data_IF_669542928930
#
_entry.id   IF_669542928930
#
_cell.length_a   1.000
_cell.length_b   1.000
_cell.length_c   1.000
_cell.angle_alpha   90.00
_cell.angle_beta   90.00
_cell.angle_gamma   90.00
#
_symmetry.space_group_name_H-M   'P 1'
#
loop_
_entity.id
_entity.type
_entity.pdbx_description
1 polymer ?
#
# COMPACT_ATOMS: atom_id res chain seq x y z
N UNK A 1 -5.78 24.33 -13.76
CA UNK A 1 -6.65 23.11 -12.42
C UNK A 1 -5.82 22.55 -12.07
N UNK A 2 -5.70 22.39 -10.34
CA UNK A 2 -4.89 21.84 -9.46
C UNK A 2 -4.81 20.01 -9.62
N UNK A 3 -3.86 19.36 -10.12
CA UNK A 3 -3.62 18.37 -10.10
C UNK A 3 -3.70 17.37 -8.34
N UNK A 4 -4.71 17.30 -8.02
CA UNK A 4 -5.00 16.54 -6.65
C UNK A 4 -4.49 15.10 -6.51
N UNK A 5 -3.90 14.59 -5.79
CA UNK A 5 -3.32 13.40 -5.67
C UNK A 5 -2.38 13.04 -4.30
N UNK A 6 -3.15 11.75 -3.94
CA UNK A 6 -3.06 11.05 -2.54
C UNK A 6 -2.29 9.71 -2.89
N UNK A 7 -1.06 9.42 -2.38
CA UNK A 7 0.02 8.41 -2.53
C UNK A 7 0.06 7.94 -1.27
N UNK A 8 0.13 6.31 -1.67
CA UNK A 8 0.66 5.76 -0.26
C UNK A 8 2.28 4.54 -1.22
N UNK A 9 2.81 5.11 -0.53
CA UNK A 9 4.31 4.85 -0.69
C UNK A 9 4.62 3.66 -0.32
N UNK A 10 4.46 2.26 -0.47
CA UNK A 10 4.51 1.16 0.17
C UNK A 10 5.45 0.29 0.03
N UNK A 11 6.66 -0.62 0.60
CA UNK A 11 7.63 -1.38 0.45
C UNK A 11 7.84 -1.78 -1.22
N UNK A 12 7.02 -2.45 -1.39
CA UNK A 12 6.50 -3.21 -2.51
C UNK A 12 5.77 -2.44 -4.50
N UNK A 13 4.66 -1.72 -3.22
CA UNK A 13 3.47 -0.95 -4.45
C UNK A 13 3.91 0.30 -4.02
N UNK A 14 3.77 0.89 -5.24
CA UNK A 14 2.96 2.42 -5.10
C UNK A 14 1.58 2.64 -5.61
N UNK A 15 1.06 2.90 -4.49
CA UNK A 15 -0.72 3.25 -4.90
C UNK A 15 -0.93 4.73 -4.93
N UNK A 16 -1.57 5.34 -5.65
CA UNK A 16 -2.10 6.66 -5.94
C UNK A 16 -3.82 7.06 -6.78
N UNK A 17 -4.02 7.77 -6.25
CA UNK A 17 -5.19 8.36 -7.08
C UNK A 17 -5.17 9.50 -7.07
N UNK A 18 -5.00 10.33 -8.80
CA UNK A 18 -5.13 11.38 -9.26
C UNK A 18 -6.15 11.68 -9.78
N UNK A 19 -6.84 13.49 -9.42
CA UNK A 19 -8.13 13.17 -9.29
C UNK A 19 -9.02 12.96 -9.34
N UNK A 20 -9.39 12.36 -8.39
CA UNK A 20 -10.68 11.43 -7.65
C UNK A 20 -10.16 10.48 -8.71
N UNK A 21 -9.54 9.85 -9.45
CA UNK A 21 -9.58 8.96 -10.51
C UNK A 21 -9.66 7.37 -9.36
N UNK A 22 -9.59 6.65 -10.37
CA UNK A 22 -9.16 4.75 -9.99
C UNK A 22 -7.69 5.00 -9.85
N UNK A 23 -7.94 3.99 -8.62
CA UNK A 23 -6.97 3.40 -7.95
C UNK A 23 -5.14 3.27 -9.23
N UNK A 24 -4.45 3.52 -8.99
CA UNK A 24 -3.15 3.15 -10.21
C UNK A 24 -2.46 2.70 -9.13
N UNK A 25 -1.88 1.11 -9.71
CA UNK A 25 -1.16 0.73 -8.67
C UNK A 25 0.05 0.28 -9.70
N UNK A 26 1.43 0.83 -8.67
CA UNK A 26 2.66 0.26 -9.76
C UNK A 26 3.92 -0.77 -9.10
N UNK A 27 4.55 -1.13 -9.00
CA UNK A 27 5.55 -1.63 -8.88
C UNK A 27 6.67 -0.37 -7.91
N UNK A 28 6.90 -0.11 -6.76
CA UNK A 28 7.60 0.73 -6.13
C UNK A 28 8.55 0.66 -6.33
N UNK A 29 9.20 0.67 -7.65
CA UNK A 29 10.65 0.45 -8.02
C UNK A 29 11.45 1.21 -9.10
N UNK A 30 12.40 1.87 -9.06
CA UNK A 30 13.05 2.68 -10.32
C UNK A 30 14.38 2.20 -10.44
N UNK A 31 14.67 2.69 -11.53
CA UNK A 31 16.07 2.07 -11.73
C UNK A 31 16.78 3.44 -12.84
N UNK A 32 18.05 3.43 -12.54
CA UNK A 32 18.84 4.84 -13.26
C UNK A 32 19.23 3.94 -14.50
N UNK A 33 18.95 5.09 -15.98
CA UNK A 33 19.24 4.63 -16.92
C UNK A 33 20.17 5.40 -17.43
N UNK A 34 21.31 4.63 -17.86
CA UNK A 34 22.63 5.43 -18.54
C UNK A 34 22.61 4.62 -20.19
N UNK A 35 22.32 6.08 -20.95
CA UNK A 35 22.43 6.26 -22.35
C UNK A 35 21.35 6.39 -23.31
N UNK A 36 20.71 6.22 -24.43
CA UNK A 36 19.88 6.03 -25.25
C UNK A 36 19.08 5.08 -24.37
N UNK A 37 17.51 5.70 -24.48
CA UNK A 37 16.52 4.82 -23.82
C UNK A 37 15.95 4.32 -25.41
N UNK A 38 15.95 2.45 -25.02
CA UNK A 38 15.18 1.72 -26.09
C UNK A 38 13.94 2.16 -26.34
N UNK A 39 13.39 2.82 -27.72
CA UNK A 39 12.10 2.92 -27.79
C UNK A 39 11.03 1.40 -28.22
N UNK A 40 10.14 1.35 -27.79
CA UNK A 40 9.40 0.26 -28.57
C UNK A 40 8.77 0.64 -29.70
N UNK A 41 8.85 0.04 -31.20
CA UNK A 41 8.00 0.38 -32.24
C UNK A 41 6.82 0.92 -32.17
N UNK A 42 6.25 1.43 -32.54
CA UNK A 42 4.44 1.29 -31.93
C UNK A 42 3.79 2.94 -32.59
N UNK A 43 2.41 2.95 -32.72
CA UNK A 43 1.91 4.21 -33.07
C UNK A 43 1.96 5.35 -31.61
N UNK A 44 2.06 6.78 -32.27
CA UNK A 44 2.20 7.63 -30.88
C UNK A 44 0.78 7.25 -29.80
N UNK A 45 -0.43 7.10 -30.52
CA UNK A 45 -1.81 6.17 -29.54
C UNK A 45 -0.95 5.28 -28.83
N UNK A 46 -1.07 4.07 -29.70
CA UNK A 46 -0.03 3.23 -28.75
C UNK A 46 0.75 3.17 -27.65
N UNK A 47 1.66 4.37 -28.05
CA UNK A 47 2.84 4.86 -26.82
C UNK A 47 1.91 5.30 -25.49
N UNK A 48 1.23 6.32 -25.86
CA UNK A 48 0.47 6.94 -24.82
C UNK A 48 -0.36 5.96 -23.82
N UNK A 49 -1.16 5.09 -24.96
CA UNK A 49 -2.13 3.99 -23.73
C UNK A 49 -1.08 3.46 -22.77
N UNK A 50 0.39 2.99 -23.25
CA UNK A 50 1.01 2.42 -22.58
C UNK A 50 1.73 2.52 -21.77
N UNK A 51 1.87 3.92 -21.24
CA UNK A 51 2.96 5.20 -20.75
C UNK A 51 3.12 4.40 -18.99
N UNK A 52 2.04 4.05 -18.28
CA UNK A 52 1.86 3.83 -17.16
C UNK A 52 2.69 2.56 -16.89
N UNK A 53 3.09 1.24 -17.64
CA UNK A 53 3.43 0.53 -17.54
C UNK A 53 5.12 0.54 -18.71
N UNK A 54 5.36 1.65 -19.14
CA UNK A 54 6.21 1.68 -20.12
C UNK A 54 7.20 3.15 -19.19
N UNK A 55 7.18 3.43 -18.44
CA UNK A 55 7.39 4.73 -17.63
C UNK A 55 9.17 4.77 -17.77
N UNK A 56 9.56 6.12 -18.75
CA UNK A 56 10.60 6.07 -18.72
C UNK A 56 10.70 7.66 -18.50
N UNK A 57 11.12 8.23 -18.10
CA UNK A 57 11.73 9.90 -17.43
C UNK A 57 12.74 10.33 -17.57
N UNK A 58 13.24 11.67 -17.18
CA UNK A 58 14.14 12.54 -16.79
C UNK A 58 13.44 12.91 -15.77
N UNK A 59 13.93 12.94 -14.62
CA UNK A 59 13.82 14.10 -13.32
C UNK A 59 14.95 15.21 -13.12
N UNK A 60 14.59 15.99 -12.80
CA UNK A 60 15.11 17.12 -12.75
C UNK A 60 15.11 18.13 -11.23
N UNK A 61 15.52 17.99 -9.93
CA UNK A 61 14.84 18.36 -8.99
C UNK A 61 15.76 18.43 -7.54
N UNK A 62 15.89 19.70 -6.95
CA UNK A 62 16.82 19.66 -6.07
C UNK A 62 16.27 18.79 -4.49
N UNK A 63 15.10 17.64 -5.08
CA UNK A 63 14.63 17.02 -3.92
C UNK A 63 15.26 15.93 -3.79
N UNK A 64 15.93 15.73 -4.99
CA UNK A 64 16.79 14.47 -4.67
C UNK A 64 17.90 14.37 -4.90
N UNK A 65 19.33 13.44 -5.27
CA UNK A 65 20.35 13.50 -4.71
C UNK A 65 21.14 13.66 -5.95
N UNK A 66 20.42 13.21 -7.28
CA UNK A 66 20.79 13.67 -8.06
C UNK A 66 20.04 13.69 -9.61
N UNK A 67 19.78 14.55 -10.24
CA UNK A 67 18.81 14.58 -11.63
C UNK A 67 19.41 13.14 -12.21
N UNK A 68 18.50 12.36 -12.66
CA UNK A 68 18.54 11.48 -13.83
C UNK A 68 17.53 10.97 -14.81
N UNK A 69 17.57 10.06 -15.41
CA UNK A 69 16.66 9.06 -16.31
C UNK A 69 16.78 7.80 -15.36
N UNK A 70 15.28 7.62 -15.19
CA UNK A 70 15.04 6.37 -14.71
C UNK A 70 13.86 5.87 -15.63
N UNK A 71 13.81 4.70 -15.48
CA UNK A 71 12.50 4.00 -15.50
C UNK A 71 11.80 3.17 -14.21
N UNK A 72 10.38 3.60 -14.19
CA UNK A 72 9.85 3.25 -12.66
C UNK A 72 8.59 2.20 -12.83
N UNK A 73 8.17 1.42 -12.01
CA UNK A 73 7.28 0.84 -11.90
C UNK A 73 7.35 -0.32 -12.62
N UNK A 74 6.77 -1.17 -13.37
CA UNK A 74 6.97 -2.05 -14.52
C UNK A 74 8.16 -2.50 -15.07
N UNK A 75 8.71 -1.15 -15.99
CA UNK A 75 9.45 -1.44 -17.00
C UNK A 75 10.73 -1.87 -16.02
N UNK A 76 10.91 -0.59 -14.94
CA UNK A 76 11.44 -0.80 -13.90
C UNK A 76 12.33 -2.28 -13.75
N UNK A 77 11.00 -3.08 -13.08
CA UNK A 77 10.67 -4.35 -12.75
C UNK A 77 11.42 -5.13 -13.39
N UNK A 78 11.37 -5.05 -14.83
CA UNK A 78 11.49 -5.71 -16.13
C UNK A 78 12.51 -5.93 -16.96
N UNK A 79 13.62 -4.56 -17.01
CA UNK A 79 14.34 -4.29 -17.50
C UNK A 79 15.65 -4.88 -16.93
N UNK A 80 16.40 -5.48 -17.75
CA UNK A 80 18.06 -6.34 -17.69
C UNK A 80 18.83 -5.45 -16.45
N UNK A 81 18.92 -6.45 -15.18
CA UNK A 81 19.66 -5.48 -13.72
C UNK A 81 18.86 -5.70 -12.96
N UNK A 82 19.24 -5.86 -11.30
CA UNK A 82 18.73 -5.24 -10.28
C UNK A 82 17.93 -3.87 -10.47
N UNK A 83 16.12 -3.36 -10.55
CA UNK A 83 15.79 -2.32 -9.98
C UNK A 83 16.28 -2.23 -8.10
N UNK A 84 16.61 -0.53 -8.23
CA UNK A 84 16.18 0.17 -6.64
C UNK A 84 14.96 0.05 -6.34
N UNK A 85 15.02 -0.99 -4.83
CA UNK A 85 13.67 -0.53 -4.30
C UNK A 85 13.52 -0.04 -2.89
N UNK A 86 12.62 -0.19 -2.25
CA UNK A 86 12.54 0.69 -0.85
C UNK A 86 13.03 -0.81 0.01
N UNK A 87 14.21 -0.65 0.87
CA UNK A 87 14.64 -1.71 1.54
C UNK A 87 13.52 -1.73 3.19
N UNK A 88 13.33 -2.85 3.24
CA UNK A 88 12.39 -3.58 4.17
C UNK A 88 12.81 -3.36 5.43
N UNK A 89 14.17 -3.56 5.86
CA UNK A 89 15.08 -4.16 6.89
C UNK A 89 15.70 -2.44 7.99
N UNK A 90 16.08 -1.24 6.30
CA UNK A 90 16.90 -0.16 6.78
C UNK A 90 15.55 1.03 7.29
N UNK A 91 14.08 0.93 6.73
CA UNK A 91 13.12 1.89 6.83
C UNK A 91 13.60 3.07 6.54
N UNK A 92 13.30 4.64 7.09
CA UNK A 92 13.63 5.93 7.04
C UNK A 92 12.55 6.21 5.47
N UNK A 93 11.85 5.45 4.76
CA UNK A 93 11.29 6.26 3.48
C UNK A 93 11.41 7.72 3.25
N UNK A 94 10.81 8.61 4.08
CA UNK A 94 11.58 10.02 4.09
C UNK A 94 12.30 10.83 3.66
N UNK A 95 13.62 10.14 3.60
CA UNK A 95 15.00 10.06 3.11
C UNK A 95 15.50 9.62 1.95
N UNK A 96 14.85 8.63 1.31
CA UNK A 96 14.80 8.23 0.15
C UNK A 96 14.73 8.53 -1.23
N UNK A 97 15.29 8.51 -2.00
CA UNK A 97 14.89 9.42 -3.42
C UNK A 97 13.93 8.83 -4.07
N UNK A 98 13.91 6.92 -3.92
CA UNK A 98 13.20 6.28 -4.76
C UNK A 98 11.30 6.57 -4.56
N UNK A 99 10.80 7.22 -3.30
CA UNK A 99 9.72 7.91 -3.05
C UNK A 99 9.21 9.03 -4.36
N UNK A 100 10.05 9.97 -4.35
CA UNK A 100 10.29 11.23 -4.78
C UNK A 100 9.98 11.04 -6.21
N UNK A 101 11.15 10.35 -7.02
CA UNK A 101 11.07 9.86 -8.25
C UNK A 101 10.27 9.71 -8.65
N UNK A 102 9.88 8.34 -7.96
CA UNK A 102 8.48 7.42 -8.18
C UNK A 102 6.91 8.34 -8.27
N UNK A 103 6.34 9.25 -7.33
CA UNK A 103 5.54 10.08 -7.40
C UNK A 103 5.28 10.98 -8.29
N UNK A 104 6.66 11.50 -8.65
CA UNK A 104 6.66 12.70 -9.93
C UNK A 104 6.80 12.07 -10.81
N UNK A 105 7.15 10.60 -11.46
CA UNK A 105 7.06 10.49 -12.90
C UNK A 105 6.01 9.30 -13.11
N UNK A 106 5.07 9.53 -12.21
CA UNK A 106 3.76 8.95 -12.23
C UNK A 106 2.68 9.85 -12.61
N UNK A 107 2.75 10.80 -11.95
CA UNK A 107 2.19 12.15 -12.05
C UNK A 107 2.22 12.59 -13.23
N UNK A 108 3.55 12.93 -13.88
CA UNK A 108 4.21 13.99 -14.99
C UNK A 108 3.69 12.68 -16.17
N UNK A 109 3.69 11.40 -15.96
CA UNK A 109 3.58 10.40 -16.84
C UNK A 109 1.61 10.53 -17.07
N UNK A 110 0.83 10.83 -16.13
CA UNK A 110 -0.58 11.10 -15.66
C UNK A 110 -1.14 12.39 -16.87
N UNK A 111 -0.20 13.20 -16.35
CA UNK A 111 -0.71 14.50 -16.62
C UNK A 111 -0.03 14.47 -18.49
N UNK A 112 0.58 13.42 -18.84
CA UNK A 112 0.81 13.43 -20.29
C UNK A 112 -0.05 12.73 -20.63
N UNK A 113 -1.12 11.65 -20.32
CA UNK A 113 -1.84 10.86 -21.17
C UNK A 113 -2.86 11.47 -21.01
N UNK A 114 -3.31 12.47 -19.85
CA UNK A 114 -4.88 13.54 -19.41
C UNK A 114 -4.81 14.06 -20.65
N UNK A 115 -3.58 14.89 -20.90
CA UNK A 115 -3.59 16.02 -22.13
C UNK A 115 -3.33 15.48 -23.73
N UNK A 116 -3.47 14.51 -23.73
CA UNK A 116 -3.28 13.95 -25.09
C UNK A 116 -4.60 13.54 -25.14
N UNK A 117 -5.35 12.91 -24.20
CA UNK A 117 -7.01 12.34 -24.08
C UNK A 117 -8.04 13.28 -24.38
N UNK A 118 -7.40 14.73 -24.15
CA UNK A 118 -8.26 16.21 -24.03
C UNK A 118 -8.00 16.51 -25.60
N UNK A 119 -6.67 16.53 -25.96
CA UNK A 119 -6.30 17.35 -27.23
C UNK A 119 -6.01 16.51 -28.45
N UNK A 120 -5.74 15.47 -28.59
CA UNK A 120 -5.12 14.58 -29.83
C UNK A 120 -4.11 14.55 -29.96
N UNK A 121 -3.38 15.77 -29.33
CA UNK A 121 -1.74 15.96 -29.32
C UNK A 121 -0.74 15.90 -28.14
N UNK A 122 0.46 15.46 -28.49
CA UNK A 122 1.44 15.73 -27.42
C UNK A 122 1.72 17.23 -27.52
N UNK A 123 1.96 18.06 -26.33
CA UNK A 123 2.26 19.04 -26.01
C UNK A 123 3.69 19.47 -25.60
N UNK A 124 4.46 20.47 -26.22
CA UNK A 124 5.74 19.87 -25.83
C UNK A 124 6.26 20.49 -24.51
N UNK A 125 5.47 21.36 -23.32
CA UNK A 125 5.41 21.08 -21.88
C UNK A 125 3.87 21.45 -21.73
N UNK A 126 3.94 21.03 -20.22
CA UNK A 126 2.81 21.26 -19.49
C UNK A 126 3.26 21.30 -17.97
N UNK A 127 2.61 22.41 -16.96
CA UNK A 127 2.60 22.87 -16.20
C UNK A 127 1.55 22.53 -15.10
N UNK A 128 2.01 21.57 -14.41
CA UNK A 128 1.08 20.88 -13.09
C UNK A 128 1.15 21.49 -11.76
N UNK A 129 0.06 22.48 -11.27
CA UNK A 129 0.10 22.91 -10.24
C UNK A 129 -0.78 21.53 -9.32
N UNK A 130 0.16 21.39 -8.31
CA UNK A 130 -0.27 20.30 -7.96
C UNK A 130 -0.54 20.22 -6.25
N UNK A 131 -1.49 19.30 -5.75
CA UNK A 131 -1.51 18.94 -4.10
C UNK A 131 -1.49 17.25 -4.04
N UNK A 132 -0.79 17.04 -2.38
CA UNK A 132 -0.31 15.42 -2.67
C UNK A 132 -0.31 15.59 -1.14
N UNK A 133 -1.39 14.42 -0.78
CA UNK A 133 -0.97 13.56 0.66
C UNK A 133 -0.38 12.46 0.54
N UNK A 134 0.06 12.19 1.35
CA UNK A 134 1.05 10.88 1.20
C UNK A 134 0.81 9.96 3.10
N UNK A 135 1.31 9.08 3.00
CA UNK A 135 1.45 8.32 4.41
C UNK A 135 3.05 7.89 4.65
N UNK A 136 3.36 7.63 5.87
CA UNK A 136 4.52 6.93 6.04
C UNK A 136 4.02 5.74 7.35
N UNK A 137 4.83 5.02 8.01
CA UNK A 137 4.57 3.94 8.37
C UNK A 137 3.83 4.47 9.99
N UNK A 138 3.08 4.14 10.72
CA UNK A 138 3.20 4.84 12.39
C UNK A 138 3.97 4.79 12.96
N UNK A 139 4.75 3.41 13.32
CA UNK A 139 5.91 3.38 14.13
C UNK A 139 6.80 4.23 13.58
N UNK A 140 7.34 4.50 12.14
CA UNK A 140 8.80 5.71 12.00
C UNK A 140 7.71 7.19 11.77
N UNK A 141 6.48 7.47 12.25
CA UNK A 141 6.30 8.66 12.06
C UNK A 141 6.66 9.67 13.54
N UNK A 142 7.59 10.95 13.15
CA UNK A 142 7.42 11.94 13.83
C UNK A 142 7.41 13.28 12.97
N UNK A 143 7.09 14.22 13.53
CA UNK A 143 6.51 15.40 13.39
C UNK A 143 7.51 16.17 12.31
N UNK A 144 9.14 15.81 12.77
CA UNK A 144 9.82 16.12 11.86
C UNK A 144 10.60 15.48 10.83
N UNK A 145 10.05 13.97 10.72
CA UNK A 145 10.23 13.25 9.66
C UNK A 145 9.02 13.81 8.46
N UNK A 146 8.08 14.00 8.97
CA UNK A 146 6.68 13.99 8.09
C UNK A 146 6.86 15.18 7.06
N UNK A 147 7.75 16.82 8.15
CA UNK A 147 7.84 17.83 7.34
C UNK A 147 8.79 17.78 6.55
N UNK A 148 10.05 16.72 7.25
CA UNK A 148 11.05 16.72 5.90
C UNK A 148 10.52 15.92 4.35
N UNK A 149 9.83 15.78 4.73
CA UNK A 149 9.14 14.63 3.57
C UNK A 149 8.57 15.59 2.72
N UNK A 150 7.25 16.22 3.38
CA UNK A 150 6.81 17.23 2.74
C UNK A 150 7.53 18.57 2.51
N UNK A 151 8.35 18.95 3.07
CA UNK A 151 9.26 19.66 1.96
C UNK A 151 10.28 19.74 0.59
N UNK A 152 10.40 18.32 1.33
CA UNK A 152 10.89 17.19 -0.70
C UNK A 152 10.13 17.76 -1.48
N UNK A 153 9.17 17.88 -1.83
CA UNK A 153 7.68 18.29 -2.52
C UNK A 153 7.33 19.68 -2.43
N UNK A 154 7.84 20.31 -1.19
CA UNK A 154 6.53 21.25 -1.18
C UNK A 154 7.83 22.57 -1.92
N UNK A 155 8.70 22.42 -1.22
CA UNK A 155 10.21 24.13 -1.23
C UNK A 155 10.60 23.31 -2.67
N UNK A 156 10.57 22.83 -3.48
CA UNK A 156 11.06 22.85 -4.81
C UNK A 156 10.08 22.53 -5.78
N UNK A 157 10.41 23.09 -7.23
CA UNK A 157 9.90 22.84 -8.77
C UNK A 157 10.53 22.10 -9.05
N UNK A 158 9.65 21.37 -9.67
CA UNK A 158 10.14 19.32 -10.09
C UNK A 158 9.93 19.48 -11.68
N UNK A 159 11.07 19.72 -12.46
CA UNK A 159 10.94 19.05 -14.39
C UNK A 159 11.25 17.72 -14.26
N UNK A 160 10.02 17.49 -15.02
CA UNK A 160 10.07 15.96 -15.34
C UNK A 160 9.69 15.48 -16.74
N UNK A 161 10.63 15.17 -17.32
CA UNK A 161 10.51 15.03 -19.32
C UNK A 161 10.18 13.28 -19.56
N UNK A 162 8.99 13.22 -19.74
CA UNK A 162 8.47 12.25 -20.12
C UNK A 162 8.77 11.94 -21.68
N UNK A 163 9.35 10.34 -21.92
CA UNK A 163 9.85 9.97 -22.86
C UNK A 163 8.68 9.23 -23.50
N UNK A 164 7.74 9.67 -24.57
CA UNK A 164 6.93 9.39 -25.47
C UNK A 164 7.35 8.31 -26.39
N UNK A 165 7.39 7.22 -26.88
CA UNK A 165 7.91 6.69 -28.12
C UNK A 165 9.54 7.80 -28.61
N UNK A 166 9.81 7.74 -29.24
CA UNK A 166 10.51 9.24 -30.02
C UNK A 166 10.63 10.57 -29.55
N UNK A 167 9.12 11.10 -29.10
CA UNK A 167 8.69 12.13 -28.54
C UNK A 167 9.03 12.48 -27.38
N UNK A 168 9.22 13.74 -26.91
CA UNK A 168 9.46 14.13 -24.69
C UNK A 168 8.59 15.01 -24.68
N UNK A 169 8.06 15.23 -23.95
CA UNK A 169 7.07 16.01 -23.09
C UNK A 169 7.60 16.55 -21.86
N UNK A 170 7.60 18.08 -21.71
CA UNK A 170 8.41 18.53 -20.54
C UNK A 170 7.65 18.63 -19.49
N UNK A 171 7.03 18.25 -18.12
CA UNK A 171 6.45 18.38 -17.31
C UNK A 171 6.97 19.31 -16.15
N UNK A 172 6.34 20.32 -15.57
CA UNK A 172 6.94 21.40 -14.88
C UNK A 172 6.19 20.93 -13.04
N UNK A 173 6.01 20.36 -12.70
CA UNK A 173 5.10 20.63 -11.23
C UNK A 173 5.52 21.13 -10.12
N UNK A 174 4.48 21.85 -9.54
CA UNK A 174 4.81 23.21 -8.64
C UNK A 174 3.34 22.36 -7.57
N UNK A 175 3.98 22.11 -5.98
CA UNK A 175 3.14 21.89 -4.93
C UNK A 175 2.52 23.12 -4.25
N UNK A 176 1.44 23.29 -4.40
CA UNK A 176 0.77 24.12 -3.93
C UNK A 176 0.50 23.73 -1.99
N UNK A 177 0.05 22.41 -2.03
CA UNK A 177 -0.29 21.98 -1.14
C UNK A 177 0.41 20.74 -0.84
N UNK A 178 1.00 19.91 0.78
CA UNK A 178 2.01 18.43 0.83
C UNK A 178 1.77 18.48 2.17
N UNK A 179 1.20 16.92 2.14
CA UNK A 179 0.49 16.75 3.76
C UNK A 179 1.22 15.09 3.42
N UNK A 180 1.88 14.99 4.86
CA UNK A 180 2.20 13.87 5.63
C UNK A 180 1.25 13.42 6.73
N UNK A 181 0.68 12.13 6.96
CA UNK A 181 0.18 11.59 7.41
C UNK A 181 0.57 10.21 7.76
N UNK A 182 0.40 9.60 9.30
CA UNK A 182 0.75 8.22 9.58
C UNK A 182 -0.15 7.23 8.85
N UNK A 183 0.25 6.52 8.36
CA UNK A 183 -0.39 5.21 7.80
C UNK A 183 -1.34 4.37 9.08
N UNK A 184 -2.70 3.92 8.68
CA UNK A 184 -3.83 3.54 9.36
C UNK A 184 -4.64 4.69 10.11
N UNK A 185 -4.46 5.70 10.13
CA UNK A 185 -4.95 7.11 10.55
C UNK A 185 -6.29 7.03 9.02
N UNK A 186 -5.19 6.93 8.02
CA UNK A 186 -6.18 7.23 6.12
C UNK A 186 -7.56 5.46 6.28
N UNK A 187 -6.88 4.94 6.76
CA UNK A 187 -7.67 3.60 7.18
C UNK A 187 -8.34 3.30 8.21
N UNK A 188 -8.76 4.04 8.94
CA UNK A 188 -9.86 4.86 10.12
C UNK A 188 -10.94 5.17 9.20
N UNK A 189 -10.81 6.39 7.87
CA UNK A 189 -11.81 6.76 7.11
C UNK A 189 -12.06 5.95 6.70
N UNK A 190 -11.41 5.04 5.44
CA UNK A 190 -11.71 4.29 4.88
C UNK A 190 -12.57 2.96 5.75
N UNK A 191 -12.91 2.40 6.71
CA UNK A 191 -13.66 2.17 7.49
C UNK A 191 -14.80 2.49 7.70
N UNK A 192 -14.89 3.88 8.62
CA UNK A 192 -15.96 4.32 8.53
C UNK A 192 -17.16 4.99 7.80
N UNK A 193 -16.20 4.96 6.22
CA UNK A 193 -16.98 5.51 5.49
C UNK A 193 -16.65 4.32 3.70
N UNK A 194 -17.08 3.05 4.68
CA UNK A 194 -16.62 2.28 3.67
C UNK A 194 -18.21 1.96 2.75
N UNK A 195 -17.78 1.27 2.04
CA UNK A 195 -19.02 0.91 1.18
C UNK A 195 -19.63 -0.62 1.76
N UNK A 196 -20.84 -0.93 2.21
CA UNK A 196 -21.85 -1.84 2.65
C UNK A 196 -21.02 -3.29 2.62
N UNK A 197 -20.47 -3.33 1.04
CA UNK A 197 -20.11 -4.45 0.81
C UNK A 197 -18.93 -4.99 1.30
N UNK A 198 -17.75 -4.20 1.52
CA UNK A 198 -17.06 -4.51 2.68
C UNK A 198 -16.80 -4.84 4.60
N UNK A 199 -18.06 -4.97 4.32
CA UNK A 199 -18.25 -5.15 5.65
C UNK A 199 -19.45 -6.71 5.38
N UNK A 200 -19.56 -7.03 4.03
CA UNK A 200 -20.59 -8.62 3.62
C UNK A 200 -19.88 -9.71 4.84
N UNK A 201 -18.65 -10.26 4.84
CA UNK A 201 -17.72 -11.05 5.90
C UNK A 201 -18.44 -10.76 7.40
N UNK A 202 -17.83 -9.41 7.77
CA UNK A 202 -17.98 -9.07 9.22
C UNK A 202 -19.65 -9.14 9.62
N UNK A 203 -20.43 -8.92 8.72
CA UNK A 203 -21.86 -9.25 8.70
C UNK A 203 -22.49 -10.97 8.82
N UNK A 204 -21.98 -11.68 7.91
CA UNK A 204 -21.74 -13.08 7.49
C UNK A 204 -21.90 -13.48 9.16
N UNK A 205 -20.40 -13.36 9.50
CA UNK A 205 -19.73 -13.71 10.69
C UNK A 205 -20.00 -13.52 12.15
N UNK A 206 -21.33 -12.32 12.18
CA UNK A 206 -21.34 -11.96 13.79
C UNK A 206 -23.15 -11.81 13.39
N UNK A 207 -23.69 -11.98 12.58
CA UNK A 207 -25.66 -11.71 12.66
C UNK A 207 -25.88 -12.57 13.22
N UNK A 208 -26.53 -12.18 14.30
CA UNK A 208 -27.48 -13.04 15.07
C UNK A 208 -28.79 -13.55 14.42
N UNK A 209 -28.53 -14.83 14.20
CA UNK A 209 -29.69 -15.65 13.58
C UNK A 209 -30.83 -16.25 14.75
N UNK A 210 -32.23 -15.52 14.17
CA UNK A 210 -33.13 -15.99 14.86
C UNK A 210 -33.57 -17.46 15.10
N UNK A 211 -33.00 -18.02 14.08
CA UNK A 211 -33.70 -19.57 14.16
C UNK A 211 -32.18 -20.19 13.26
N UNK A 212 -31.28 -20.55 14.08
CA UNK A 212 -29.77 -20.74 13.93
C UNK A 212 -30.12 -22.56 14.29
N UNK A 213 -30.04 -23.61 13.72
CA UNK A 213 -29.95 -25.00 14.20
C UNK A 213 -28.35 -25.46 14.08
N UNK A 214 -27.91 -24.40 14.20
CA UNK A 214 -25.90 -24.78 15.20
C UNK A 214 -26.62 -25.30 16.08
N UNK A 215 -25.98 -27.11 16.28
CA UNK A 215 -26.08 -28.24 16.92
C UNK A 215 -25.43 -27.98 18.03
N UNK A 216 -23.91 -26.89 18.04
CA UNK A 216 -22.92 -26.74 18.89
C UNK A 216 -23.19 -25.42 20.12
N UNK A 217 -23.60 -25.72 21.18
CA UNK A 217 -24.12 -24.97 22.72
C UNK A 217 -22.93 -24.41 22.93
N UNK A 218 -21.75 -24.71 22.73
CA UNK A 218 -20.47 -23.92 23.12
C UNK A 218 -20.20 -23.09 22.07
N UNK A 219 -20.30 -23.03 21.04
CA UNK A 219 -20.32 -22.06 19.61
C UNK A 219 -20.89 -20.92 19.98
N UNK A 220 -22.44 -21.75 20.73
CA UNK A 220 -23.31 -20.47 20.57
C UNK A 220 -23.27 -19.38 21.88
N UNK A 221 -22.98 -19.89 22.56
CA UNK A 221 -22.10 -19.45 24.20
C UNK A 221 -21.01 -18.48 24.00
N UNK A 222 -20.00 -18.81 23.26
CA UNK A 222 -18.82 -17.82 22.99
C UNK A 222 -19.20 -16.85 21.83
N UNK A 223 -20.14 -16.87 21.30
CA UNK A 223 -20.11 -15.91 19.99
C UNK A 223 -21.34 -14.69 20.62
N UNK A 224 -22.00 -14.80 22.08
CA UNK A 224 -23.86 -14.43 22.06
C UNK A 224 -23.28 -13.12 22.44
N UNK A 225 -22.16 -12.30 23.06
CA UNK A 225 -21.63 -11.03 23.37
C UNK A 225 -21.55 -10.53 22.59
N UNK A 226 -20.57 -11.05 21.09
CA UNK A 226 -20.06 -10.81 20.03
C UNK A 226 -21.29 -10.44 18.61
N UNK A 227 -22.34 -11.07 18.97
CA UNK A 227 -22.85 -10.81 17.72
C UNK A 227 -23.87 -9.67 17.87
N UNK A 228 -24.40 -9.23 16.02
CA UNK A 228 -24.89 -8.08 15.99
C UNK A 228 -26.92 -8.35 15.49
N UNK A 229 -27.47 -7.32 15.75
CA UNK A 229 -28.70 -7.89 15.64
C UNK A 229 -28.96 -7.52 13.84
N UNK A 230 -29.09 -5.91 13.53
CA UNK A 230 -28.87 -5.32 12.34
C UNK A 230 -27.51 -5.44 11.87
N UNK A 231 -27.81 -5.54 10.18
CA UNK A 231 -26.82 -5.23 9.64
C UNK A 231 -25.84 -3.95 9.84
N UNK A 232 -24.31 -4.06 10.19
CA UNK A 232 -23.27 -3.21 10.24
C UNK A 232 -22.61 -2.65 9.21
N UNK A 233 -22.66 -1.27 9.49
CA UNK A 233 -21.65 -0.48 7.94
C UNK A 233 -20.78 0.11 8.84
N UNK A 234 -20.13 1.51 8.33
CA UNK A 234 -18.75 1.75 8.90
C UNK A 234 -19.10 2.79 10.32
N UNK A 235 -20.59 3.03 10.14
CA UNK A 235 -21.01 4.20 11.40
C UNK A 235 -20.83 2.95 12.89
N UNK A 236 -21.07 1.56 12.70
CA UNK A 236 -20.98 1.04 13.78
C UNK A 236 -19.44 0.92 14.15
N UNK A 237 -17.98 1.01 13.45
CA UNK A 237 -17.09 1.14 14.29
C UNK A 237 -16.49 2.76 15.02
N UNK A 238 -17.24 3.59 14.51
CA UNK A 238 -17.26 4.79 14.78
C UNK A 238 -16.38 5.11 16.62
N UNK A 239 -17.24 4.44 17.25
CA UNK A 239 -17.50 4.96 18.12
C UNK A 239 -16.74 3.50 19.14
N UNK A 240 -15.45 2.37 18.43
CA UNK A 240 -15.30 1.69 19.12
C UNK A 240 -13.41 1.46 19.28
N UNK A 241 -13.50 0.62 20.36
CA UNK A 241 -11.85 0.65 20.51
C UNK A 241 -11.29 -0.39 19.68
N UNK A 242 -10.72 -0.02 18.46
CA UNK A 242 -10.23 -0.77 17.26
C UNK A 242 -8.40 -0.71 17.29
N UNK A 243 -8.21 -2.04 17.67
CA UNK A 243 -6.60 -2.36 17.24
C UNK A 243 -6.74 -2.66 16.04
N UNK A 244 -5.81 -2.42 14.95
CA UNK A 244 -5.62 -2.54 13.83
C UNK A 244 -4.53 -3.17 13.85
N UNK A 245 -4.12 -4.10 12.91
CA UNK A 245 -3.12 -4.67 11.95
C UNK A 245 -3.23 -4.50 10.68
N UNK A 246 -2.28 -3.39 9.80
CA UNK A 246 -1.50 -3.19 8.65
C UNK A 246 -1.10 -4.07 8.38
N UNK A 247 -1.65 -5.15 7.40
CA UNK A 247 -0.16 -5.79 7.24
C UNK A 247 0.17 -5.78 5.81
N UNK A 248 1.22 -5.14 6.13
CA UNK A 248 2.16 -5.15 4.62
C UNK A 248 3.10 -5.74 3.66
N UNK A 249 4.09 -5.37 2.85
CA UNK A 249 4.76 -6.40 2.24
C UNK A 249 6.26 -6.33 3.50
N UNK A 250 6.82 -5.33 3.36
CA UNK A 250 7.95 -5.31 4.47
C UNK A 250 8.06 -5.03 5.98
N UNK A 251 6.49 -4.59 6.42
CA UNK A 251 6.41 -3.92 7.56
C UNK A 251 4.52 -4.37 8.25
N UNK A 252 4.57 -4.95 9.60
CA UNK A 252 3.31 -4.96 9.63
C UNK A 252 2.82 -3.64 11.23
N UNK A 253 2.01 -2.52 10.76
CA UNK A 253 1.65 -1.85 11.82
C UNK A 253 0.65 -2.17 12.78
N UNK A 254 0.36 -1.71 13.66
CA UNK A 254 -0.37 -2.10 14.61
C UNK A 254 -1.08 -0.96 15.47
N UNK A 255 -2.33 -0.59 15.42
CA UNK A 255 -3.08 1.18 15.87
C UNK A 255 -3.49 0.92 16.63
N UNK A 256 -3.54 1.14 17.46
CA UNK A 256 -4.79 1.49 18.64
C UNK A 256 -5.32 2.58 18.62
N UNK A 257 -6.75 3.02 18.29
CA UNK A 257 -7.84 3.50 18.27
C UNK A 257 -9.13 3.70 19.30
N UNK A 258 -9.14 5.23 19.45
CA UNK A 258 -10.70 5.45 20.20
C UNK A 258 -11.46 6.00 19.50
N UNK A 259 -12.44 5.52 18.69
CA UNK A 259 -13.35 6.20 17.32
C UNK A 259 -11.85 6.39 16.39
N UNK A 260 -12.44 7.88 16.05
CA UNK A 260 -11.51 8.61 14.94
C UNK A 260 -10.05 9.01 15.75
N UNK A 261 -9.72 8.68 16.91
CA UNK A 261 -8.61 9.17 17.37
C UNK A 261 -7.62 7.45 17.95
N UNK A 262 -6.78 7.94 17.11
CA UNK A 262 -5.36 7.16 17.62
C UNK A 262 -4.56 7.57 18.81
N UNK A 263 -4.71 6.47 19.64
CA UNK A 263 -3.63 6.66 20.82
C UNK A 263 -2.08 6.42 20.18
N UNK A 264 -1.65 7.85 20.50
CA UNK A 264 -0.20 7.48 20.15
C UNK A 264 0.75 6.46 20.39
N UNK A 265 0.88 6.42 21.89
CA UNK A 265 1.56 5.77 22.84
C UNK A 265 1.61 4.03 22.03
N UNK A 266 0.44 3.80 21.87
CA UNK A 266 -0.59 2.36 21.85
C UNK A 266 -0.17 2.00 20.46
N UNK A 267 0.55 3.20 19.44
CA UNK A 267 0.83 2.76 18.01
C UNK A 267 2.28 2.14 17.90
N UNK A 268 2.65 1.06 17.20
CA UNK A 268 3.96 0.50 16.65
C UNK A 268 4.18 -0.37 15.49
N UNK A 269 4.68 -0.84 14.96
CA UNK A 269 5.12 -1.43 13.66
C UNK A 269 6.54 -2.51 14.28
N UNK A 270 6.48 -3.51 13.35
CA UNK A 270 7.07 -4.52 13.52
C UNK A 270 7.64 -4.67 11.81
N UNK A 271 8.95 -5.08 12.09
CA UNK A 271 9.18 -5.64 10.07
C UNK A 271 9.00 -7.26 10.40
N UNK A 272 7.95 -7.09 10.10
CA UNK A 272 7.03 -8.83 9.59
C UNK A 272 6.20 -8.35 8.43
N UNK A 273 6.09 -9.02 7.22
CA UNK A 273 5.17 -9.25 6.12
C UNK A 273 5.84 -10.43 4.83
N UNK A 274 5.08 -10.40 4.03
CA UNK A 274 5.01 -11.13 2.88
C UNK A 274 6.22 -10.72 2.27
N UNK A 275 6.88 -10.12 2.14
CA UNK A 275 8.49 -9.90 1.62
C UNK A 275 9.49 -10.44 2.30
N UNK A 276 8.86 -10.10 3.70
CA UNK A 276 10.55 -11.04 4.48
C UNK A 276 10.04 -12.99 4.49
N UNK A 277 9.01 -13.38 4.06
CA UNK A 277 8.25 -14.70 3.74
C UNK A 277 9.12 -14.99 2.49
N UNK A 278 9.03 -14.04 1.31
CA UNK A 278 9.62 -14.15 0.12
C UNK A 278 11.21 -14.27 0.43
N UNK A 279 11.85 -13.37 0.93
CA UNK A 279 13.42 -13.46 0.63
C UNK A 279 14.14 -14.34 1.20
N UNK A 280 13.14 -15.09 2.75
CA UNK A 280 13.44 -16.10 3.12
C UNK A 280 13.42 -17.60 2.41
N UNK A 281 12.10 -17.56 1.00
CA UNK A 281 12.14 -18.63 0.51
C UNK A 281 13.05 -18.55 -1.31
N UNK A 282 13.40 -17.64 -1.20
CA UNK A 282 14.40 -17.37 -2.20
C UNK A 282 15.86 -17.88 -1.88
N UNK A 283 16.43 -17.10 -0.18
CA UNK A 283 17.13 -17.76 0.65
C UNK A 283 17.34 -19.56 0.27
N UNK A 284 16.59 -20.10 0.82
CA UNK A 284 16.31 -21.25 0.77
C UNK A 284 16.47 -21.87 -0.20
N UNK A 285 15.85 -21.34 -1.96
CA UNK A 285 15.83 -21.87 -2.98
C UNK A 285 17.27 -21.80 -3.55
N UNK A 286 17.93 -20.82 -3.31
CA UNK A 286 19.17 -20.60 -3.34
C UNK A 286 20.47 -21.67 -2.92
N UNK A 287 20.33 -21.84 -1.10
CA UNK A 287 20.73 -23.04 -0.99
C UNK A 287 20.58 -24.62 -1.76
N UNK A 288 19.41 -24.97 -1.82
CA UNK A 288 19.31 -25.51 -2.70
C UNK A 288 19.77 -26.04 -4.09
N UNK A 289 20.30 -24.95 -4.77
CA UNK A 289 20.37 -25.07 -6.26
C UNK A 289 21.85 -24.39 -5.85
N UNK A 290 22.81 -24.69 -5.09
CA UNK A 290 23.92 -24.29 -4.93
C UNK A 290 24.00 -22.60 -5.12
N UNK A 291 23.25 -21.89 -5.20
CA UNK A 291 23.72 -20.43 -5.29
C UNK A 291 23.33 -20.03 -7.15
N UNK A 292 22.76 -21.29 -8.01
CA UNK A 292 22.53 -21.47 -9.31
C UNK A 292 21.13 -20.38 -9.41
N UNK A 293 20.57 -19.42 -8.45
CA UNK A 293 19.27 -19.28 -8.61
C UNK A 293 19.61 -17.39 -8.32
N UNK A 294 19.82 -16.33 -9.31
CA UNK A 294 20.00 -15.25 -8.81
C UNK A 294 18.54 -14.76 -9.35
N UNK A 295 17.61 -13.90 -8.62
CA UNK A 295 15.97 -13.61 -8.95
C UNK A 295 15.77 -12.54 -8.01
N UNK A 296 15.17 -11.80 -8.35
CA UNK A 296 14.46 -10.75 -7.25
C UNK A 296 12.95 -11.37 -6.93
N UNK A 297 12.05 -10.26 -6.07
CA UNK A 297 10.90 -11.17 -5.47
C UNK A 297 9.84 -10.99 -6.22
N UNK A 298 9.43 -10.08 -7.56
CA UNK A 298 8.81 -9.91 -8.41
C UNK A 298 9.22 -11.56 -9.44
N UNK A 299 10.28 -11.74 -9.73
CA UNK A 299 10.77 -13.24 -10.57
C UNK A 299 10.28 -14.12 -9.42
N UNK A 300 10.50 -14.02 -8.29
CA UNK A 300 10.13 -15.44 -7.43
C UNK A 300 8.59 -15.57 -7.57
N UNK A 301 7.91 -14.37 -7.36
CA UNK A 301 6.31 -14.68 -7.35
C UNK A 301 5.71 -15.00 -8.81
N UNK A 302 6.59 -14.86 -9.67
CA UNK A 302 6.27 -15.67 -11.17
C UNK A 302 6.69 -16.79 -11.00
N UNK A 303 7.89 -17.58 -10.52
CA UNK A 303 8.13 -18.95 -10.16
C UNK A 303 6.97 -19.38 -9.81
N UNK A 304 6.60 -19.03 -8.26
CA UNK A 304 5.53 -19.80 -7.94
C UNK A 304 4.57 -19.55 -7.94
N UNK A 305 4.06 -18.95 -9.31
CA UNK A 305 2.94 -19.29 -10.34
C UNK A 305 2.79 -19.92 -11.47
N UNK A 306 4.04 -20.51 -11.77
CA UNK A 306 4.19 -20.87 -13.06
C UNK A 306 4.24 -22.45 -12.43
N UNK A 307 3.48 -23.49 -13.03
CA UNK A 307 3.42 -24.88 -12.26
C UNK A 307 4.31 -25.72 -13.56
N UNK A 308 4.96 -25.07 -14.54
CA UNK A 308 5.58 -25.35 -15.65
C UNK A 308 7.24 -25.71 -15.47
N UNK A 309 7.90 -24.23 -14.29
CA UNK A 309 8.74 -23.99 -14.37
C UNK A 309 9.69 -25.60 -13.44
N UNK A 310 10.71 -25.98 -13.32
CA UNK A 310 11.44 -27.18 -12.90
C UNK A 310 11.83 -26.63 -11.25
N UNK A 311 11.62 -25.89 -10.82
CA UNK A 311 11.68 -25.14 -9.09
C UNK A 311 10.56 -24.95 -8.70
N UNK A 312 9.33 -24.93 -9.36
CA UNK A 312 8.24 -24.23 -8.84
C UNK A 312 7.71 -24.83 -7.61
N UNK A 313 7.57 -26.18 -7.17
CA UNK A 313 7.31 -27.41 -6.33
C UNK A 313 8.54 -26.84 -5.10
N UNK A 314 9.42 -26.43 -5.48
CA UNK A 314 10.49 -26.21 -4.37
C UNK A 314 9.62 -24.21 -4.07
N UNK A 315 10.06 -24.01 -5.10
CA UNK A 315 9.94 -22.54 -4.48
C UNK A 315 8.38 -22.25 -3.84
N UNK A 316 7.13 -23.16 -4.06
CA UNK A 316 6.00 -23.20 -2.80
C UNK A 316 6.43 -23.75 -1.99
N UNK A 317 6.91 -24.69 -1.42
CA UNK A 317 7.67 -25.33 -0.51
C UNK A 317 7.97 -24.62 0.35
N UNK A 318 8.80 -23.79 0.34
CA UNK A 318 9.95 -22.87 0.76
C UNK A 318 9.00 -21.50 1.21
N UNK A 319 8.50 -21.14 0.41
CA UNK A 319 7.35 -20.27 1.03
C UNK A 319 6.23 -20.23 1.99
N UNK A 320 5.86 -21.74 1.52
CA UNK A 320 5.14 -22.11 2.69
C UNK A 320 5.75 -21.94 4.21
N UNK A 321 6.80 -22.67 3.97
CA UNK A 321 7.26 -22.83 5.25
C UNK A 321 7.78 -21.31 5.84
N UNK A 322 8.02 -20.38 5.10
CA UNK A 322 8.77 -19.17 5.36
C UNK A 322 7.34 -18.14 5.97
N UNK A 323 6.04 -17.98 4.86
CA UNK A 323 4.97 -17.43 5.24
C UNK A 323 4.37 -18.06 6.54
N UNK A 324 4.30 -19.26 7.24
CA UNK A 324 3.62 -19.53 8.18
C UNK A 324 4.63 -19.17 9.84
N UNK A 325 6.31 -19.00 9.51
CA UNK A 325 6.53 -18.33 10.17
C UNK A 325 6.58 -16.78 10.37
N UNK A 326 6.28 -16.32 8.94
CA UNK A 326 5.91 -14.49 9.27
C UNK A 326 4.50 -14.37 10.06
N UNK A 327 3.49 -15.08 9.78
CA UNK A 327 1.65 -15.45 10.11
C UNK A 327 2.46 -15.64 11.90
N UNK A 328 3.15 -16.20 12.47
CA UNK A 328 3.13 -16.43 13.76
C UNK A 328 3.48 -15.56 14.38
N UNK A 329 4.82 -14.69 13.78
CA UNK A 329 4.96 -13.62 14.17
C UNK A 329 4.25 -12.60 14.39
N UNK A 330 3.53 -12.35 13.36
CA UNK A 330 2.29 -10.91 13.36
C UNK A 330 1.30 -11.45 14.18
N UNK A 331 0.90 -12.96 14.39
CA UNK A 331 0.29 -13.27 15.87
C UNK A 331 0.62 -13.13 17.14
N UNK A 332 1.55 -13.18 17.32
CA UNK A 332 2.37 -12.82 18.99
C UNK A 332 2.29 -11.44 18.77
N UNK A 333 2.49 -10.28 17.69
CA UNK A 333 2.64 -8.98 17.78
C UNK A 333 1.36 -8.47 17.89
N UNK A 334 -0.07 -9.61 17.43
CA UNK A 334 -1.29 -8.72 17.64
C UNK A 334 -1.82 -9.11 19.37
N UNK A 335 -1.04 -10.22 19.77
CA UNK A 335 -1.28 -11.13 21.44
C UNK A 335 -0.87 -9.94 22.02
N UNK A 336 0.65 -9.30 22.02
CA UNK A 336 1.41 -8.47 23.07
C UNK A 336 0.80 -6.69 22.66
N UNK A 337 0.28 -6.50 21.32
CA UNK A 337 -0.19 -5.07 21.50
C UNK A 337 -1.85 -5.32 21.51
N UNK A 338 -2.62 -6.05 21.89
CA UNK A 338 -3.84 -6.56 22.77
C UNK A 338 -3.41 -5.87 24.31
N UNK A 339 -2.56 -6.99 24.96
CA UNK A 339 -2.07 -6.92 26.20
C UNK A 339 -2.22 -5.98 26.51
N UNK A 340 -0.72 -5.34 25.67
CA UNK A 340 0.26 -4.31 26.39
C UNK A 340 -0.16 -2.58 25.57
N UNK A 341 -0.37 -2.87 24.82
CA UNK A 341 -0.75 -1.30 24.24
C UNK A 341 -2.06 -1.20 24.32
N UNK A 342 -3.05 -1.94 24.26
CA UNK A 342 -5.02 -1.70 24.22
C UNK A 342 -4.85 -1.71 25.63
N UNK A 343 -4.01 -2.30 26.63
CA UNK A 343 -4.22 -2.54 28.19
C UNK A 343 -5.48 -3.79 28.22
N UNK A 344 -5.82 -4.41 26.79
CA UNK A 344 -6.96 -5.55 27.01
C UNK A 344 -8.12 -4.46 26.60
N UNK A 345 -8.34 -3.37 25.72
CA UNK A 345 -9.54 -2.64 25.79
C UNK A 345 -10.07 -2.64 24.46
N UNK A 346 -9.00 -3.06 23.18
CA UNK A 346 -9.67 -3.23 22.20
C UNK A 346 -11.33 -4.58 22.21
N UNK A 347 -12.07 -3.76 21.21
CA UNK A 347 -13.14 -4.41 20.70
C UNK A 347 -13.48 -5.05 19.50
N UNK A 348 -12.45 -4.69 18.76
CA UNK A 348 -12.28 -4.94 17.04
C UNK A 348 -10.62 -5.08 17.11
N UNK A 349 -10.37 -6.00 16.23
CA UNK A 349 -9.27 -6.42 15.62
C UNK A 349 -9.35 -6.18 13.96
N UNK A 350 -9.10 -5.24 13.30
CA UNK A 350 -9.27 -4.92 12.10
C UNK A 350 -7.92 -5.31 11.49
N UNK A 351 -7.97 -6.10 10.22
CA UNK A 351 -7.02 -6.75 9.59
C UNK A 351 -6.89 -6.46 8.52
N UNK A 352 -6.58 -5.47 7.66
CA UNK A 352 -6.45 -5.23 6.71
C UNK A 352 -4.71 -5.37 5.78
N UNK A 353 -4.01 -4.93 4.88
CA UNK A 353 -3.04 -4.84 3.97
C UNK A 353 -2.99 -5.86 2.92
N UNK A 354 -1.58 -5.51 2.13
CA UNK A 354 -1.28 -6.60 0.86
C UNK A 354 -1.07 -8.20 1.79
N UNK A 355 -0.37 -8.24 2.95
CA UNK A 355 0.06 -9.32 3.85
C UNK A 355 -0.84 -10.11 4.28
N UNK A 356 -1.98 -9.33 4.57
CA UNK A 356 -3.50 -9.50 5.25
C UNK A 356 -4.09 -10.83 4.28
N UNK A 357 -3.97 -10.48 3.19
CA UNK A 357 -4.41 -11.59 1.83
C UNK A 357 -3.06 -13.16 1.95
N UNK A 358 -2.06 -12.48 1.22
CA UNK A 358 -1.25 -13.69 1.22
C UNK A 358 -0.57 -14.30 2.84
N UNK A 359 -1.10 -14.41 3.58
CA UNK A 359 -1.03 -14.72 4.95
C UNK A 359 -2.42 -15.48 5.68
N UNK A 360 -3.21 -15.39 4.94
CA UNK A 360 -4.86 -15.47 5.55
C UNK A 360 -4.61 -16.95 5.82
N UNK A 361 -4.67 -17.87 5.09
CA UNK A 361 -4.48 -19.20 5.82
C UNK A 361 -4.21 -19.69 6.81
N UNK A 362 -3.00 -19.05 6.56
CA UNK A 362 -1.89 -19.07 8.16
C UNK A 362 -2.56 -18.55 9.58
N UNK A 363 -2.81 -17.44 9.19
CA UNK A 363 -3.40 -16.07 10.43
C UNK A 363 -4.49 -16.59 10.82
N UNK A 364 -5.34 -16.01 9.90
CA UNK A 364 -7.49 -15.98 9.97
C UNK A 364 -7.84 -16.54 10.95
N UNK A 365 -7.60 -17.97 11.18
CA UNK A 365 -8.21 -18.88 12.26
C UNK A 365 -7.56 -18.58 13.47
N UNK A 366 -6.25 -18.31 13.39
CA UNK A 366 -5.70 -18.17 15.01
C UNK A 366 -6.43 -16.53 15.61
N UNK A 367 -6.19 -15.34 14.91
CA UNK A 367 -6.84 -14.15 15.16
C UNK A 367 -8.09 -14.12 15.33
N UNK A 368 -8.90 -14.82 14.54
CA UNK A 368 -10.44 -15.12 15.02
C UNK A 368 -10.39 -16.08 16.62
N UNK A 369 -9.89 -17.02 16.73
CA UNK A 369 -10.06 -17.88 17.97
C UNK A 369 -9.59 -16.72 19.28
N UNK A 370 -8.41 -15.68 18.68
CA UNK A 370 -7.81 -14.94 19.92
C UNK A 370 -9.16 -14.26 20.17
N UNK A 371 -9.86 -13.27 19.24
CA UNK A 371 -11.13 -12.43 19.28
C UNK A 371 -12.18 -13.18 20.05
N UNK A 372 -12.25 -14.03 20.06
CA UNK A 372 -13.69 -15.19 20.90
C UNK A 372 -12.94 -15.43 22.05
N UNK A 373 -11.65 -15.61 22.32
CA UNK A 373 -11.51 -15.67 23.66
C UNK A 373 -11.67 -14.38 24.38
N UNK A 374 -11.15 -13.60 23.75
CA UNK A 374 -10.77 -11.81 24.23
C UNK A 374 -12.07 -11.03 24.60
N UNK A 375 -13.33 -11.86 24.12
CA UNK A 375 -14.41 -10.33 23.40
C UNK A 375 -14.29 -9.59 22.48
N UNK A 376 -13.54 -10.25 21.57
CA UNK A 376 -13.72 -8.95 20.22
C UNK A 376 -14.14 -9.48 19.21
N UNK A 377 -14.58 -8.39 18.09
CA UNK A 377 -15.00 -8.82 16.82
C UNK A 377 -13.56 -8.74 15.59
N UNK A 378 -13.72 -9.68 15.05
CA UNK A 378 -12.47 -9.44 14.08
C UNK A 378 -13.59 -8.95 12.84
N UNK A 379 -12.76 -8.04 12.13
CA UNK A 379 -12.67 -7.23 10.88
C UNK A 379 -11.96 -7.63 9.68
N UNK A 380 -11.73 -8.52 9.11
CA UNK A 380 -10.79 -9.04 8.25
C UNK A 380 -11.23 -8.50 6.88
N UNK A 381 -10.48 -7.44 6.25
CA UNK A 381 -10.74 -6.61 5.55
C UNK A 381 -10.57 -7.54 3.83
N UNK A 382 -11.57 -7.26 2.81
CA UNK A 382 -11.47 -8.45 1.98
C UNK A 382 -10.35 -7.99 0.91
N UNK A 383 -10.17 -9.04 0.52
CA UNK A 383 -8.95 -8.73 -0.92
C UNK A 383 -9.39 -7.82 -2.00
N UNK A 384 -10.45 -7.39 -1.95
CA UNK A 384 -11.01 -6.12 -2.66
C UNK A 384 -10.49 -4.85 -2.85
N UNK A 385 -10.53 -4.70 -1.26
CA UNK A 385 -10.10 -3.40 0.01
C UNK A 385 -9.14 -3.37 0.54
N UNK A 386 -8.18 -4.46 0.69
CA UNK A 386 -7.28 -4.61 1.79
C UNK A 386 -6.38 -3.98 1.76
N UNK A 387 -5.59 -3.82 -0.02
CA UNK A 387 -4.28 -3.45 -0.19
C UNK A 387 -4.85 -1.84 -0.42
N UNK A 388 -5.99 -0.92 -0.35
CA UNK A 388 -6.15 0.15 -0.62
C UNK A 388 -6.75 1.01 0.81
N UNK A 389 -6.90 0.63 1.98
CA UNK A 389 -7.50 0.94 2.78
C UNK A 389 -6.69 2.29 3.22
N UNK A 390 -5.07 2.89 2.75
CA UNK A 390 -4.35 3.73 3.02
C UNK A 390 -4.45 5.04 2.35
N UNK A 391 -5.00 4.81 0.64
CA UNK A 391 -4.80 5.30 -0.10
C UNK A 391 -6.38 5.81 -0.76
N UNK A 392 -7.29 4.94 0.37
CA UNK A 392 -8.83 5.54 -0.09
C UNK A 392 -9.29 6.41 1.04
N UNK A 393 -8.37 5.65 2.48
CA UNK A 393 -8.72 7.04 3.57
C UNK A 393 -7.77 8.54 3.05
N UNK A 394 -6.70 8.31 2.58
CA UNK A 394 -6.40 9.53 2.12
C UNK A 394 -7.45 10.22 1.32
N UNK A 395 -7.73 10.02 0.31
CA UNK A 395 -8.60 10.64 -0.75
C UNK A 395 -10.16 10.76 -0.15
N UNK A 396 -10.53 10.21 1.08
CA UNK A 396 -11.45 10.98 2.13
C UNK A 396 -10.90 12.42 2.20
N UNK A 397 -9.67 12.40 3.09
CA UNK A 397 -8.95 13.20 3.54
C UNK A 397 -8.84 14.45 2.68
N UNK A 398 -8.56 13.60 1.89
CA UNK A 398 -8.51 15.28 0.67
C UNK A 398 -9.72 15.90 0.35
N UNK A 399 -10.66 14.89 -0.25
CA UNK A 399 -11.63 15.85 -0.16
C UNK A 399 -12.47 16.54 0.79
N UNK A 400 -12.11 15.71 2.02
CA UNK A 400 -12.28 16.87 3.59
C UNK A 400 -11.64 18.52 3.40
N UNK A 401 -10.47 18.14 3.22
CA UNK A 401 -9.65 19.08 3.20
C UNK A 401 -9.86 20.69 2.30
N UNK A 402 -10.00 20.05 1.01
CA UNK A 402 -10.80 20.53 -0.51
C UNK A 402 -12.48 21.10 -0.18
N UNK A 403 -13.10 21.05 0.72
CA UNK A 403 -14.67 21.18 0.80
C UNK A 403 -14.15 22.71 2.16
N UNK A 404 -13.05 22.46 2.72
CA UNK A 404 -13.01 23.42 3.76
C UNK A 404 -12.46 24.88 3.26
N UNK A 405 -11.74 24.62 2.06
CA UNK A 405 -10.78 25.98 1.47
C UNK A 405 -11.88 26.45 0.82
N UNK A 406 -12.88 25.41 -0.14
CA UNK A 406 -13.77 26.07 -0.40
C UNK A 406 -15.10 26.97 0.14
N UNK A 407 -15.48 26.92 1.40
CA UNK A 407 -15.99 27.20 2.48
C UNK A 407 -15.79 29.06 3.00
N UNK A 408 -14.45 28.64 2.41
CA UNK A 408 -13.58 30.08 3.26
C UNK A 408 -13.21 31.01 1.87
#
# INVERSE_FOLDING_TARGET
MIMRTVADIGNSELKMVINGGKVIKLPDVNKRVFGRVKNKEGSLQQSVTNLMDEICVHVTSDAIERDGKFYVGYRAAHSNGKPDALDIELGDKYKRDIPVVNVLSVMATKAVQTMYEEVGELPKSIEVPASLILAIPASEYEGKKARFLESRFKENVHIVIVYVGEEKVTIQIEFETVKVTREGIPALYAIFEGNQDMFDDFNKLYKKETDSKEDDKEVKKRKANLLVEEKVNGEYFKNKKILHADIGDGTSEYIFSKGLNPVPDACWGEKRGIGHAIEGAIKLLQEEYEGGVDINRQQFSELVTDPNDKKHDKAVEFLEETRYMQAQGIYDDIEKAYVYKTASQAEVLAVYGGGSIALREDLYKKAFEFCEVNDMQLLWISPTYATEMNVRGMEILSKKLASKVAKK
#
